data_IF_160216221143
#
_entry.id   IF_160216221143
#
_cell.length_a   1.000
_cell.length_b   1.000
_cell.length_c   1.000
_cell.angle_alpha   90.00
_cell.angle_beta   90.00
_cell.angle_gamma   90.00
#
_symmetry.space_group_name_H-M   'P 1'
#
loop_
_entity.id
_entity.type
_entity.pdbx_description
1 polymer ?
#
# COMPACT_ATOMS: atom_id res chain seq x y z
N UNK A 1 -17.80 12.23 6.92
CA UNK A 1 -18.71 12.29 8.37
C UNK A 1 -19.40 13.38 8.96
N UNK A 2 -20.69 12.35 8.29
CA UNK A 2 -21.89 13.26 8.77
C UNK A 2 -22.57 13.26 9.60
N UNK A 3 -21.93 12.61 10.52
CA UNK A 3 -22.27 12.38 12.39
C UNK A 3 -22.35 13.86 13.21
N UNK A 4 -23.50 14.32 13.22
CA UNK A 4 -23.63 15.50 14.43
C UNK A 4 -22.61 15.42 15.70
N UNK A 5 -21.86 14.51 16.03
CA UNK A 5 -21.00 14.66 17.12
C UNK A 5 -19.31 14.71 16.34
N UNK A 6 -19.10 14.64 15.22
CA UNK A 6 -17.57 14.97 14.57
C UNK A 6 -17.82 16.75 14.58
N UNK A 7 -19.24 17.25 14.15
CA UNK A 7 -19.61 18.58 13.50
C UNK A 7 -18.86 19.92 14.85
N UNK A 8 -19.36 19.40 16.16
CA UNK A 8 -18.60 20.10 17.16
C UNK A 8 -17.65 19.81 17.66
N UNK A 9 -16.43 18.88 17.30
CA UNK A 9 -15.22 18.78 17.66
C UNK A 9 -14.36 19.97 17.01
N UNK A 10 -14.83 20.66 15.97
CA UNK A 10 -13.77 21.61 15.55
C UNK A 10 -13.91 22.70 15.73
N UNK A 11 -14.33 23.00 16.71
CA UNK A 11 -14.68 24.60 17.51
C UNK A 11 -13.64 24.57 19.08
N UNK A 12 -13.82 23.54 19.35
CA UNK A 12 -12.98 23.13 20.92
C UNK A 12 -11.24 23.45 20.01
N UNK A 13 -10.93 23.40 21.55
CA UNK A 13 -9.40 23.69 21.70
C UNK A 13 -8.58 22.73 21.56
N UNK A 14 -7.44 22.30 20.77
CA UNK A 14 -6.93 21.64 19.88
C UNK A 14 -6.19 20.01 21.32
N UNK A 15 -6.49 20.23 22.37
CA UNK A 15 -5.93 19.35 23.56
C UNK A 15 -7.75 18.55 23.83
N UNK A 16 -8.45 19.81 23.67
CA UNK A 16 -10.05 19.17 23.79
C UNK A 16 -10.17 18.32 22.61
N UNK A 17 -10.29 18.28 21.40
CA UNK A 17 -10.37 17.98 20.09
C UNK A 17 -9.39 16.73 20.31
N UNK A 18 -8.34 16.54 20.84
CA UNK A 18 -7.66 15.59 20.66
C UNK A 18 -7.85 14.20 21.46
N UNK A 19 -8.83 14.90 23.21
CA UNK A 19 -9.95 13.96 24.10
C UNK A 19 -10.83 13.51 22.82
N UNK A 20 -11.71 14.27 22.53
CA UNK A 20 -12.62 13.59 22.02
C UNK A 20 -12.81 12.76 20.66
N UNK A 21 -11.56 13.64 19.96
CA UNK A 21 -11.15 12.44 18.89
C UNK A 21 -10.89 10.81 19.15
N UNK A 22 -10.02 10.95 20.40
CA UNK A 22 -9.43 9.07 20.91
C UNK A 22 -10.76 8.84 21.68
N UNK A 23 -12.09 9.63 22.23
CA UNK A 23 -13.52 8.93 22.44
C UNK A 23 -14.07 8.23 21.83
N UNK A 24 -14.57 9.12 20.40
CA UNK A 24 -14.91 8.49 19.28
C UNK A 24 -14.62 7.44 18.51
N UNK A 25 -13.11 7.40 18.74
CA UNK A 25 -12.56 6.09 17.83
C UNK A 25 -12.34 4.95 18.69
N UNK A 26 -12.62 4.97 20.33
CA UNK A 26 -12.87 3.74 21.19
C UNK A 26 -14.75 3.50 21.18
N UNK A 27 -15.10 4.66 21.09
CA UNK A 27 -16.73 4.14 20.86
C UNK A 27 -17.27 3.64 19.77
N UNK A 28 -16.60 4.02 18.61
CA UNK A 28 -16.74 3.66 17.01
C UNK A 28 -16.21 2.02 17.22
N UNK A 29 -14.68 1.60 17.68
CA UNK A 29 -13.72 1.03 17.36
C UNK A 29 -13.02 1.31 16.17
N UNK A 30 -12.91 2.80 15.76
CA UNK A 30 -12.12 2.87 15.03
C UNK A 30 -10.41 3.10 15.33
N UNK A 31 -10.15 1.89 14.49
CA UNK A 31 -8.30 2.13 15.33
C UNK A 31 -7.58 1.58 13.88
N UNK A 32 -6.40 1.43 13.74
CA UNK A 32 -6.03 0.64 12.73
C UNK A 32 -5.83 -1.54 12.78
N UNK A 33 -5.78 -1.60 14.01
CA UNK A 33 -6.19 -2.51 14.90
C UNK A 33 -7.64 -3.27 14.59
N UNK A 34 -8.52 -2.25 15.01
CA UNK A 34 -10.00 -3.12 14.78
C UNK A 34 -10.19 -3.18 13.42
N UNK A 35 -9.85 -2.38 12.28
CA UNK A 35 -9.48 -2.25 10.79
C UNK A 35 -9.04 -3.53 9.96
N UNK A 36 -7.94 -3.94 10.91
CA UNK A 36 -6.86 -5.07 10.63
C UNK A 36 -7.56 -6.11 11.00
N UNK A 37 -8.47 -6.78 12.20
CA UNK A 37 -9.50 -7.43 12.70
C UNK A 37 -10.64 -7.76 11.68
N UNK A 38 -11.27 -6.69 11.45
CA UNK A 38 -12.34 -7.01 10.43
C UNK A 38 -12.24 -7.28 8.76
N UNK A 39 -10.75 -6.79 8.62
CA UNK A 39 -10.39 -7.54 6.92
C UNK A 39 -10.32 -9.19 7.17
N UNK A 40 -9.67 -9.06 8.05
CA UNK A 40 -8.90 -10.62 8.43
C UNK A 40 -9.83 -11.46 8.02
N UNK A 41 -10.79 -11.81 8.15
CA UNK A 41 -12.08 -12.59 7.87
C UNK A 41 -12.22 -12.57 6.35
N UNK A 42 -12.69 -11.68 5.59
CA UNK A 42 -12.76 -11.57 4.47
C UNK A 42 -11.08 -11.62 3.84
N UNK A 43 -10.20 -11.50 3.56
CA UNK A 43 -8.74 -12.16 3.01
C UNK A 43 -8.02 -13.23 3.34
N UNK A 44 -8.74 -14.08 3.94
CA UNK A 44 -8.20 -15.19 4.55
C UNK A 44 -9.55 -16.39 3.54
N UNK A 45 -10.47 -15.91 3.69
CA UNK A 45 -11.37 -16.60 2.15
C UNK A 45 -10.43 -16.73 0.95
N UNK A 46 -9.63 -15.65 0.39
CA UNK A 46 -9.19 -15.32 -0.92
C UNK A 46 -7.11 -15.73 -0.12
N UNK A 47 -6.96 -16.52 0.30
CA UNK A 47 -5.54 -17.10 1.29
C UNK A 47 -4.31 -17.65 0.68
N UNK A 48 -5.54 -18.17 -1.00
CA UNK A 48 -4.32 -18.84 -2.02
C UNK A 48 -3.89 -17.57 -2.86
N UNK A 49 -4.74 -16.91 -3.03
CA UNK A 49 -3.97 -15.57 -3.60
C UNK A 49 -3.81 -14.08 -3.08
N UNK A 50 -4.32 -13.91 -1.76
CA UNK A 50 -3.99 -12.89 -0.86
C UNK A 50 -3.22 -13.34 0.20
N UNK A 51 -2.02 -12.66 0.56
CA UNK A 51 -1.27 -13.05 1.67
C UNK A 51 -1.53 -12.53 3.07
N UNK A 52 -1.12 -12.74 4.47
CA UNK A 52 -2.09 -12.45 5.53
C UNK A 52 -1.01 -10.85 5.57
N UNK A 53 0.09 -10.53 5.38
CA UNK A 53 0.20 -9.16 5.36
C UNK A 53 -0.11 -8.34 4.34
N UNK A 54 -0.45 -8.73 3.28
CA UNK A 54 -1.19 -7.91 2.06
C UNK A 54 -2.43 -7.56 2.14
N UNK A 55 -3.61 -7.74 3.02
CA UNK A 55 -4.71 -7.98 3.65
C UNK A 55 -4.32 -6.95 5.01
N UNK A 56 -3.40 -6.68 5.53
CA UNK A 56 -3.34 -6.28 6.71
C UNK A 56 -2.59 -4.68 6.39
N UNK A 57 -1.65 -4.60 4.95
CA UNK A 57 -1.53 -3.98 4.10
C UNK A 57 -2.45 -2.73 3.56
N UNK A 58 -3.89 -3.47 3.30
CA UNK A 58 -4.77 -2.79 2.24
C UNK A 58 -5.46 -2.35 3.43
N UNK A 59 -6.18 -2.45 4.58
CA UNK A 59 -6.23 -1.79 5.80
C UNK A 59 -5.44 -0.66 6.28
N UNK A 60 -4.26 -1.13 6.29
CA UNK A 60 -3.08 0.23 6.79
C UNK A 60 -3.20 1.21 5.67
N UNK A 61 -3.51 1.15 4.77
CA UNK A 61 -3.49 2.02 3.55
C UNK A 61 -5.25 2.63 3.73
N UNK A 62 -6.37 2.17 3.78
CA UNK A 62 -7.46 2.61 4.20
C UNK A 62 -7.48 3.75 5.60
N UNK A 63 -6.77 3.43 6.13
CA UNK A 63 -6.98 3.56 8.11
C UNK A 63 -6.07 4.70 7.43
N UNK A 64 -4.88 5.05 7.21
CA UNK A 64 -3.95 6.20 6.75
C UNK A 64 -4.67 7.02 5.77
N UNK A 65 -5.52 6.83 5.19
CA UNK A 65 -6.47 7.33 4.14
C UNK A 65 -7.49 8.33 4.80
N UNK A 66 -8.52 7.37 5.76
CA UNK A 66 -8.78 7.92 7.17
C UNK A 66 -8.84 8.84 8.02
N UNK A 67 -7.19 8.75 8.62
CA UNK A 67 -6.68 9.36 9.59
C UNK A 67 -6.01 10.90 8.38
N UNK A 68 -5.82 10.82 7.59
CA UNK A 68 -5.89 12.56 6.62
C UNK A 68 -7.13 12.76 6.63
N UNK A 69 -8.07 12.49 6.19
CA UNK A 69 -9.19 13.05 6.25
C UNK A 69 -9.62 13.67 7.52
N UNK A 70 -10.19 12.71 8.67
CA UNK A 70 -10.37 13.00 9.83
C UNK A 70 -10.04 14.45 10.53
N UNK A 71 -8.33 14.48 10.49
CA UNK A 71 -7.89 15.79 10.48
C UNK A 71 -7.19 16.66 9.78
N UNK A 72 -8.40 16.74 8.58
CA UNK A 72 -8.33 17.63 7.94
C UNK A 72 -7.39 17.94 6.98
N UNK A 73 -6.06 16.69 6.97
CA UNK A 73 -5.25 16.99 5.76
C UNK A 73 -5.72 16.65 4.72
N UNK A 74 -6.75 16.28 4.39
CA UNK A 74 -7.42 15.80 3.16
C UNK A 74 -8.77 16.20 2.89
N UNK A 75 -9.49 16.74 1.59
CA UNK A 75 -10.49 17.63 1.57
C UNK A 75 -11.80 16.22 1.11
N UNK A 76 -11.27 15.29 0.80
CA UNK A 76 -11.99 13.97 0.08
C UNK A 76 -11.37 12.70 0.20
N UNK A 77 -11.90 11.85 0.55
CA UNK A 77 -11.77 10.14 0.09
C UNK A 77 -12.27 9.66 -1.53
N UNK A 78 -11.11 8.80 -2.02
CA UNK A 78 -11.07 8.56 -3.28
C UNK A 78 -11.14 7.13 -2.90
N UNK A 79 -12.54 6.25 -3.35
CA UNK A 79 -12.12 4.97 -3.18
C UNK A 79 -11.88 4.53 -4.87
N UNK A 80 -11.27 3.03 -4.70
CA UNK A 80 -11.17 2.65 -5.51
C UNK A 80 -12.22 1.23 -6.02
N UNK A 81 -12.51 1.79 -7.42
CA UNK A 81 -13.62 0.92 -8.21
C UNK A 81 -13.31 -0.38 -8.37
N UNK A 82 -13.80 -1.69 -8.53
CA UNK A 82 -13.80 -2.62 -8.40
C UNK A 82 -12.91 -2.74 -9.68
N UNK A 83 -13.00 -2.37 -10.63
CA UNK A 83 -12.18 -2.69 -12.02
C UNK A 83 -10.81 -1.82 -11.84
N UNK A 84 -10.79 -0.96 -11.28
CA UNK A 84 -9.97 0.25 -10.75
C UNK A 84 -8.62 -0.46 -9.85
N UNK A 85 -8.51 -1.38 -9.02
CA UNK A 85 -7.66 -2.41 -8.05
C UNK A 85 -6.69 -3.03 -8.56
N UNK A 86 -5.49 -1.76 -8.81
CA UNK A 86 -4.45 -2.49 -9.74
C UNK A 86 -2.83 -2.33 -9.00
N UNK A 87 -2.83 -3.14 -7.96
CA UNK A 87 -1.94 -2.53 -7.24
C UNK A 87 -1.64 -3.41 -5.51
N UNK A 88 -0.79 -4.15 -5.19
CA UNK A 88 -0.83 -5.49 -4.41
C UNK A 88 0.81 -5.25 -3.95
N UNK A 89 0.83 -5.43 -2.51
CA UNK A 89 2.24 -5.66 -1.62
C UNK A 89 1.91 -6.64 -0.53
N UNK A 90 2.93 -6.66 -0.17
CA UNK A 90 3.73 -7.31 1.15
C UNK A 90 3.75 -6.33 1.65
N UNK A 91 4.02 -5.95 3.50
CA UNK A 91 4.74 -5.06 4.14
C UNK A 91 5.95 -5.29 3.58
N UNK A 92 6.64 -6.24 3.63
CA UNK A 92 8.06 -6.69 3.09
C UNK A 92 7.85 -7.64 2.40
N UNK A 93 9.34 -8.05 2.19
CA UNK A 93 9.58 -9.07 1.02
C UNK A 93 10.01 -10.52 1.45
N UNK A 94 9.03 -11.10 2.69
CA UNK A 94 9.63 -12.09 3.37
C UNK A 94 8.96 -13.27 3.19
N UNK A 95 7.25 -12.43 3.62
CA UNK A 95 6.36 -13.83 2.63
C UNK A 95 5.65 -13.28 1.63
N UNK A 96 4.88 -14.75 0.96
CA UNK A 96 3.63 -13.82 -0.04
C UNK A 96 4.24 -13.57 -1.15
N UNK A 97 4.20 -12.30 -1.30
CA UNK A 97 4.49 -11.76 -2.88
C UNK A 97 6.06 -11.37 -2.55
N UNK A 98 6.65 -12.03 -2.92
CA UNK A 98 8.40 -11.80 -2.68
C UNK A 98 9.35 -11.63 -4.14
N UNK A 99 9.99 -10.65 -4.27
CA UNK A 99 10.91 -10.74 -5.68
C UNK A 99 12.52 -11.37 -5.26
N UNK A 100 12.70 -12.52 -5.73
CA UNK A 100 14.05 -13.16 -5.87
C UNK A 100 15.16 -12.23 -6.35
N UNK A 101 16.43 -11.86 -6.37
CA UNK A 101 16.99 -11.07 -6.98
C UNK A 101 18.22 -11.84 -7.94
N UNK A 102 18.42 -13.13 -7.74
CA UNK A 102 19.26 -14.29 -8.03
C UNK A 102 18.79 -14.82 -9.32
N UNK A 103 17.56 -15.24 -9.22
CA UNK A 103 16.58 -16.04 -10.17
C UNK A 103 15.76 -14.84 -11.15
N UNK A 104 15.73 -13.00 -10.72
CA UNK A 104 15.29 -12.42 -11.54
C UNK A 104 13.95 -12.60 -11.27
N UNK A 105 13.13 -12.85 -10.28
CA UNK A 105 11.54 -13.52 -10.61
C UNK A 105 11.03 -13.08 -9.30
N UNK A 106 9.49 -12.79 -9.54
CA UNK A 106 8.60 -13.02 -7.90
C UNK A 106 8.25 -13.78 -7.97
N UNK A 107 8.15 -14.90 -6.82
CA UNK A 107 7.26 -15.32 -6.32
C UNK A 107 5.87 -14.77 -5.39
N UNK A 108 4.71 -15.19 -5.89
CA UNK A 108 3.67 -14.88 -4.92
C UNK A 108 2.70 -15.83 -4.43
N UNK A 109 3.27 -16.21 -3.38
CA UNK A 109 2.28 -17.59 -2.72
C UNK A 109 2.29 -19.04 -3.19
N UNK A 110 3.33 -19.22 -4.18
CA UNK A 110 4.02 -20.05 -4.24
C UNK A 110 4.23 -20.47 -6.33
N UNK A 111 3.22 -19.09 -6.79
CA UNK A 111 3.72 -18.71 -8.06
C UNK A 111 5.06 -18.18 -8.44
N UNK A 112 5.47 -18.70 -9.07
CA UNK A 112 7.05 -18.29 -9.60
C UNK A 112 6.73 -17.42 -11.13
N UNK A 113 6.73 -16.25 -10.95
CA UNK A 113 6.73 -15.31 -12.19
C UNK A 113 8.14 -14.65 -12.92
N UNK A 114 8.88 -14.76 -14.04
CA UNK A 114 10.16 -14.30 -14.13
C UNK A 114 9.68 -12.37 -14.14
N UNK A 115 10.47 -12.04 -14.11
CA UNK A 115 10.93 -10.26 -14.11
C UNK A 115 11.59 -10.49 -15.21
N UNK A 116 11.04 -9.17 -16.08
CA UNK A 116 12.11 -8.76 -17.53
C UNK A 116 12.17 -7.35 -16.65
N UNK A 117 14.07 -7.89 -16.52
CA UNK A 117 14.61 -6.83 -16.40
C UNK A 117 15.66 -6.60 -17.78
N UNK A 118 15.90 -4.96 -18.07
CA UNK A 118 16.63 -4.92 -19.15
C UNK A 118 18.68 -5.08 -18.71
N UNK A 119 19.64 -5.33 -18.86
CA UNK A 119 20.62 -5.29 -18.41
C UNK A 119 21.37 -3.77 -19.08
N UNK A 120 20.75 -3.45 -19.61
CA UNK A 120 21.65 -2.02 -20.37
C UNK A 120 21.18 -1.05 -19.23
N UNK A 121 20.31 -1.12 -18.34
CA UNK A 121 19.95 -0.12 -17.47
C UNK A 121 20.44 -0.06 -16.58
N UNK A 122 21.43 1.10 -16.32
CA UNK A 122 23.01 1.52 -15.74
C UNK A 122 21.70 1.68 -14.19
N UNK A 123 20.70 2.46 -14.41
CA UNK A 123 19.70 3.39 -13.02
C UNK A 123 19.56 1.90 -12.48
N UNK A 124 18.62 0.81 -12.91
CA UNK A 124 17.73 0.20 -12.74
C UNK A 124 19.18 -0.79 -11.70
N UNK A 125 20.43 -1.27 -12.21
CA UNK A 125 21.32 -1.85 -11.65
C UNK A 125 21.76 -1.48 -10.54
N UNK A 126 21.87 -0.37 -10.99
CA UNK A 126 22.80 0.71 -9.44
C UNK A 126 21.68 0.34 -8.16
N UNK A 127 20.22 0.63 -8.60
CA UNK A 127 19.12 0.17 -7.30
C UNK A 127 19.37 -0.86 -6.89
N UNK A 128 20.03 -2.04 -7.52
CA UNK A 128 20.34 -3.63 -7.05
C UNK A 128 21.28 -3.70 -5.83
N UNK A 129 21.86 -3.04 -6.10
CA UNK A 129 23.02 -2.77 -5.04
C UNK A 129 22.49 -2.42 -3.54
N UNK A 130 21.67 -1.57 -3.83
CA UNK A 130 20.90 -1.33 -2.18
C UNK A 130 19.89 -2.50 -1.37
N UNK A 131 19.46 -2.47 -0.68
CA UNK A 131 19.13 -3.74 0.42
C UNK A 131 17.35 -3.88 0.02
N UNK A 132 17.06 -4.58 -0.67
CA UNK A 132 15.64 -4.86 -1.09
C UNK A 132 14.45 -4.89 0.34
N UNK A 133 13.53 -3.48 0.30
CA UNK A 133 12.36 -3.99 1.42
C UNK A 133 11.00 -4.70 1.37
N UNK A 134 10.85 -4.20 -0.26
CA UNK A 134 9.24 -4.75 -0.47
C UNK A 134 8.99 -4.46 -2.08
N UNK A 135 8.32 -5.22 -2.79
CA UNK A 135 8.00 -5.43 -3.98
C UNK A 135 6.31 -5.42 -4.32
N UNK A 136 5.85 -4.79 -5.28
CA UNK A 136 4.69 -4.52 -5.44
C UNK A 136 4.33 -4.81 -6.79
N UNK A 137 3.48 -5.91 -6.99
CA UNK A 137 2.67 -5.91 -8.15
C UNK A 137 1.76 -4.49 -8.66
N UNK A 138 2.14 -4.33 -10.30
CA UNK A 138 1.07 -3.53 -10.73
C UNK A 138 0.86 -3.70 -11.84
N UNK A 139 -0.82 -3.22 -12.51
CA UNK A 139 -1.66 -3.64 -13.15
C UNK A 139 -1.36 -2.22 -13.95
N UNK A 140 -1.20 -2.17 -15.56
CA UNK A 140 -1.90 -0.84 -15.99
C UNK A 140 -2.27 -1.64 -17.78
N UNK A 141 -3.34 -0.38 -18.08
CA UNK A 141 -3.64 -0.44 -19.08
C UNK A 141 -2.82 0.57 -19.98
N UNK A 142 -1.99 -0.09 -21.12
CA UNK A 142 -1.33 0.33 -22.09
C UNK A 142 -1.47 -0.08 -23.59
N UNK A 143 -1.95 1.14 -24.51
CA UNK A 143 -2.45 0.87 -25.88
C UNK A 143 -3.84 -0.55 -26.00
N UNK A 144 -4.74 -0.27 -24.48
CA UNK A 144 -5.71 -0.96 -24.71
C UNK A 144 -5.50 -2.43 -24.29
N UNK A 145 -4.31 -3.02 -24.02
CA UNK A 145 -3.62 -3.99 -23.59
C UNK A 145 -3.50 -3.56 -21.95
N UNK A 146 -3.87 -5.11 -21.22
CA UNK A 146 -3.09 -5.20 -19.88
C UNK A 146 -1.98 -5.29 -19.98
N UNK A 147 -0.85 -4.59 -18.72
CA UNK A 147 0.26 -4.73 -19.09
C UNK A 147 1.18 -4.88 -17.23
N UNK A 148 1.57 -5.93 -17.03
CA UNK A 148 2.03 -6.20 -15.63
C UNK A 148 3.35 -5.70 -15.50
N UNK A 149 3.43 -5.08 -14.40
CA UNK A 149 4.87 -4.63 -13.87
C UNK A 149 5.21 -4.59 -12.26
N UNK A 150 6.14 -4.98 -12.28
CA UNK A 150 7.08 -5.35 -10.69
C UNK A 150 7.65 -4.26 -10.36
N UNK A 151 7.11 -2.97 -9.16
CA UNK A 151 7.32 -1.75 -8.88
C UNK A 151 8.80 -2.76 -7.39
N UNK A 152 9.70 -2.22 -7.19
CA UNK A 152 10.89 -2.63 -6.57
C UNK A 152 10.64 -1.51 -5.61
N UNK A 153 11.26 -1.51 -4.11
CA UNK A 153 11.33 -0.50 -3.15
C UNK A 153 12.76 -0.90 -2.47
N UNK A 154 14.07 -0.35 -2.59
CA UNK A 154 15.11 -0.72 -2.04
C UNK A 154 15.02 0.63 -1.04
N UNK A 155 16.08 -0.14 0.04
CA UNK A 155 16.50 1.26 0.80
C UNK A 155 17.77 2.00 0.73
N UNK A 156 17.62 3.38 1.34
CA UNK A 156 18.63 4.37 0.90
C UNK A 156 18.09 5.23 -0.24
N UNK A 157 18.82 6.27 -0.74
CA UNK A 157 18.53 7.42 -1.36
C UNK A 157 18.98 6.83 -3.03
N UNK A 158 17.90 7.06 -3.67
CA UNK A 158 17.87 6.88 -5.11
C UNK A 158 19.25 7.62 -5.52
N UNK A 159 19.53 6.61 -7.01
CA UNK A 159 20.82 7.00 -7.92
C UNK A 159 20.38 7.64 -8.54
N UNK A 160 21.14 8.81 -8.89
CA UNK A 160 20.96 10.19 -9.52
C UNK A 160 20.40 9.48 -11.37
N UNK A 161 19.12 9.76 -11.22
CA UNK A 161 18.50 9.38 -12.63
C UNK A 161 19.08 10.28 -13.90
N UNK A 162 19.85 9.61 -14.46
CA UNK A 162 20.29 10.41 -15.63
C UNK A 162 19.07 10.69 -16.40
N UNK A 163 19.27 12.10 -16.76
CA UNK A 163 18.70 12.40 -17.76
C UNK A 163 18.73 12.23 -19.19
N UNK A 164 17.50 10.96 -19.77
CA UNK A 164 17.59 11.22 -21.17
C UNK A 164 16.76 11.97 -21.31
N UNK A 165 17.73 13.26 -22.10
CA UNK A 165 17.76 14.42 -22.94
C UNK A 165 17.66 13.42 -24.17
N UNK A 166 16.91 14.09 -25.42
CA UNK A 166 15.94 15.16 -25.43
C UNK A 166 14.90 14.86 -26.60
#
# INVERSE_FOLDING_TARGET
INSSEYKGISNLDKKEQSKRYKELDKKYLISKFELNKYVKPMTQKFKKNIGSQMGQELAERAFATYEKFKYGKAKKVYFKNYENFYSVREKGNITGLRFFKEDCCISWLGLKILVIIKNNDKYVQSCFLDKLLYCRLLKRVVNGKNKYYVQITFEGTPPKKHKVGG
#
